data_IF_609239822891
#
_entry.id   IF_609239822891
#
_cell.length_a   1.000
_cell.length_b   1.000
_cell.length_c   1.000
_cell.angle_alpha   90.00
_cell.angle_beta   90.00
_cell.angle_gamma   90.00
#
_symmetry.space_group_name_H-M   'P 1'
#
loop_
_entity.id
_entity.type
_entity.pdbx_description
1 polymer ?
#
# COMPACT_ATOMS: atom_id res chain seq x y z
N UNK A 1 8.86 22.66 5.03
CA UNK A 1 8.26 21.50 4.31
C UNK A 1 9.20 21.13 3.05
N UNK A 2 9.05 19.80 3.02
CA UNK A 2 9.84 19.37 1.65
C UNK A 2 8.60 18.87 1.11
N UNK A 3 9.12 18.65 -0.29
CA UNK A 3 7.89 18.09 -1.44
C UNK A 3 8.01 16.56 -1.56
N UNK A 4 7.61 15.68 -0.64
CA UNK A 4 7.36 13.83 -0.37
C UNK A 4 6.71 13.82 -1.51
N UNK A 5 7.03 12.55 -2.61
CA UNK A 5 6.27 11.67 -4.03
C UNK A 5 6.02 10.93 -2.45
N UNK A 6 4.78 10.54 -2.71
CA UNK A 6 3.86 9.53 -2.13
C UNK A 6 4.70 8.41 -3.01
N UNK A 7 4.88 8.10 -4.24
CA UNK A 7 5.57 7.06 -4.70
C UNK A 7 6.94 7.53 -5.30
N UNK A 8 7.81 7.13 -4.97
CA UNK A 8 9.03 7.47 -5.13
C UNK A 8 9.32 7.49 -6.35
N UNK A 9 10.30 8.39 -6.79
CA UNK A 9 10.77 8.71 -8.47
C UNK A 9 11.11 7.64 -8.98
N UNK A 10 12.13 6.34 -8.23
CA UNK A 10 12.17 5.34 -9.40
C UNK A 10 11.43 4.28 -9.36
N UNK A 11 10.29 4.74 -9.09
CA UNK A 11 9.32 3.18 -9.06
C UNK A 11 8.67 4.00 -10.53
N UNK A 12 8.70 4.99 -10.30
CA UNK A 12 8.13 5.98 -12.18
C UNK A 12 8.75 5.73 -12.79
N UNK A 13 10.31 5.64 -12.80
CA UNK A 13 11.11 5.21 -13.78
C UNK A 13 10.65 3.48 -14.52
N UNK A 14 10.61 2.56 -13.57
CA UNK A 14 10.15 1.37 -13.92
C UNK A 14 9.37 0.83 -14.47
N UNK A 15 7.96 1.89 -14.18
CA UNK A 15 6.20 1.78 -14.77
C UNK A 15 6.82 2.16 -15.94
N UNK A 16 7.46 2.86 -16.33
CA UNK A 16 7.63 3.70 -17.55
C UNK A 16 8.23 2.94 -18.51
N UNK A 17 9.10 1.89 -18.01
CA UNK A 17 9.63 0.78 -19.10
C UNK A 17 8.58 -0.47 -19.16
N UNK A 18 7.66 -0.21 -18.38
CA UNK A 18 6.37 -1.57 -18.44
C UNK A 18 6.00 -1.58 -20.08
N UNK A 19 5.95 -2.09 -20.83
CA UNK A 19 5.16 -2.78 -22.41
C UNK A 19 3.49 -1.91 -21.59
N UNK A 20 2.71 -2.32 -20.76
CA UNK A 20 1.32 -1.82 -20.13
C UNK A 20 1.33 -0.41 -20.12
N UNK A 21 2.56 0.35 -19.92
CA UNK A 21 2.24 1.41 -19.26
C UNK A 21 3.14 2.55 -20.16
N UNK A 22 4.03 1.94 -21.24
CA UNK A 22 4.62 2.50 -22.43
C UNK A 22 4.03 3.42 -23.10
N UNK A 23 4.20 4.79 -23.18
CA UNK A 23 3.92 5.92 -24.35
C UNK A 23 2.32 6.32 -24.30
N UNK A 24 1.49 6.24 -23.13
CA UNK A 24 0.67 6.97 -22.85
C UNK A 24 0.51 8.22 -21.71
N UNK A 25 0.36 9.25 -21.83
CA UNK A 25 0.74 10.04 -20.45
C UNK A 25 -0.77 9.47 -19.64
N UNK A 26 -0.68 9.45 -18.23
CA UNK A 26 -1.76 8.64 -17.47
C UNK A 26 -2.39 10.33 -16.98
N UNK A 27 -3.92 9.72 -16.78
CA UNK A 27 -4.38 11.03 -15.93
C UNK A 27 -4.59 10.32 -14.36
N UNK A 28 -3.87 10.76 -13.19
CA UNK A 28 -4.15 10.18 -12.30
C UNK A 28 -5.58 11.17 -11.63
N UNK A 29 -5.98 10.45 -11.19
CA UNK A 29 -7.47 10.59 -10.22
C UNK A 29 -7.64 10.27 -9.21
N UNK A 30 -7.95 11.15 -8.23
CA UNK A 30 -8.49 10.66 -7.00
C UNK A 30 -10.12 10.71 -6.92
N UNK A 31 -10.37 9.54 -6.52
CA UNK A 31 -11.86 9.65 -6.22
C UNK A 31 -12.27 9.25 -4.30
N UNK A 32 -13.01 10.13 -4.20
CA UNK A 32 -13.66 9.38 -2.83
C UNK A 32 -14.60 8.31 -2.54
N UNK A 33 -14.65 7.71 -1.21
CA UNK A 33 -15.28 6.74 -0.57
C UNK A 33 -16.74 5.96 -1.92
N UNK A 34 -17.36 7.01 -2.68
CA UNK A 34 -18.45 6.85 -2.90
C UNK A 34 -18.14 6.91 -4.98
N UNK A 35 -17.14 6.84 -5.11
CA UNK A 35 -16.34 7.18 -6.73
C UNK A 35 -16.39 8.39 -7.17
N UNK A 36 -17.08 9.48 -6.47
CA UNK A 36 -16.60 10.68 -7.25
C UNK A 36 -15.17 11.28 -7.29
N UNK A 37 -15.37 11.77 -8.41
CA UNK A 37 -13.85 12.50 -8.96
C UNK A 37 -13.72 13.72 -7.86
N UNK A 38 -12.23 13.43 -7.25
CA UNK A 38 -12.14 14.66 -6.18
C UNK A 38 -11.27 15.55 -7.01
N UNK A 39 -10.51 14.65 -7.61
CA UNK A 39 -9.22 15.54 -7.97
C UNK A 39 -8.69 14.90 -9.57
N UNK A 40 -8.59 15.32 -10.30
CA UNK A 40 -7.71 15.26 -11.43
C UNK A 40 -6.48 16.15 -11.68
N UNK A 41 -5.47 15.25 -11.61
CA UNK A 41 -4.02 15.55 -12.42
C UNK A 41 -3.75 15.70 -13.65
N UNK A 42 -2.97 16.70 -13.99
CA UNK A 42 -2.70 16.74 -15.52
C UNK A 42 -2.17 15.34 -16.31
N UNK A 43 -2.27 14.86 -17.04
CA UNK A 43 -2.02 14.32 -18.12
C UNK A 43 -0.59 13.85 -17.57
N UNK A 44 0.24 12.82 -17.12
CA UNK A 44 2.25 12.84 -17.10
C UNK A 44 2.68 11.45 -17.28
N UNK A 45 3.55 11.04 -17.65
CA UNK A 45 4.55 9.97 -17.88
C UNK A 45 5.54 9.46 -16.18
N UNK A 46 5.15 10.22 -15.87
CA UNK A 46 5.38 9.58 -14.58
C UNK A 46 4.52 10.05 -12.96
N UNK A 47 4.14 8.96 -12.16
CA UNK A 47 3.35 9.25 -11.05
C UNK A 47 3.89 9.79 -10.60
N UNK A 48 3.14 11.36 -10.36
CA UNK A 48 3.65 12.92 -9.68
C UNK A 48 2.48 13.40 -8.43
N UNK A 49 2.36 12.32 -7.67
CA UNK A 49 1.46 12.71 -6.62
C UNK A 49 2.55 12.40 -4.76
N UNK A 50 2.24 14.84 -4.60
CA UNK A 50 3.06 14.84 -3.82
C UNK A 50 2.89 15.46 -2.18
N UNK A 51 3.05 15.56 -1.35
CA UNK A 51 2.74 16.03 -0.37
C UNK A 51 3.91 17.09 0.15
N UNK A 52 3.35 18.23 0.89
CA UNK A 52 4.30 18.67 2.15
C UNK A 52 4.08 19.00 2.96
N UNK A 53 3.36 17.77 3.51
CA UNK A 53 3.70 17.82 4.85
C UNK A 53 4.55 16.86 5.93
N UNK A 54 5.39 16.39 5.14
CA UNK A 54 6.34 15.77 5.07
C UNK A 54 8.10 16.73 5.95
N UNK A 55 8.83 16.96 6.88
CA UNK A 55 10.24 17.88 6.97
C UNK A 55 10.91 17.11 5.82
N UNK A 56 11.67 18.31 5.33
CA UNK A 56 12.88 17.38 4.75
C UNK A 56 13.85 17.00 5.35
N UNK A 57 14.19 16.97 6.63
CA UNK A 57 15.20 15.74 7.33
C UNK A 57 14.44 14.72 7.46
N UNK A 58 13.06 14.03 7.69
CA UNK A 58 12.72 13.28 7.81
C UNK A 58 12.38 12.36 6.11
N UNK A 59 12.38 13.18 5.02
CA UNK A 59 12.10 12.64 4.19
C UNK A 59 13.21 12.54 3.50
N UNK A 60 14.81 13.21 3.08
CA UNK A 60 15.73 12.97 2.73
C UNK A 60 16.67 11.71 4.16
N UNK A 61 16.01 12.05 5.13
CA UNK A 61 17.20 11.11 6.36
C UNK A 61 15.97 9.54 6.24
N UNK A 62 15.62 9.23 7.60
CA UNK A 62 15.49 8.38 7.37
C UNK A 62 14.06 7.32 6.62
N UNK A 63 13.60 8.22 5.91
CA UNK A 63 12.62 7.80 4.88
C UNK A 63 13.43 7.34 3.36
N UNK A 64 13.99 7.89 2.89
CA UNK A 64 14.94 7.85 1.57
C UNK A 64 15.83 6.46 2.37
N UNK A 65 16.75 7.24 2.99
CA UNK A 65 17.91 6.10 3.45
C UNK A 65 17.51 4.96 3.85
N UNK A 66 16.81 4.78 4.80
CA UNK A 66 16.33 3.49 5.24
C UNK A 66 15.68 2.81 5.22
N UNK A 67 14.03 3.60 4.34
CA UNK A 67 13.01 2.67 3.80
C UNK A 67 13.26 2.47 2.06
N UNK A 68 13.29 3.64 1.70
CA UNK A 68 13.40 3.74 -0.07
C UNK A 68 14.33 3.22 -0.27
N UNK A 69 15.55 4.01 -0.23
CA UNK A 69 16.70 2.91 -0.36
C UNK A 69 17.09 1.22 -0.71
N UNK A 70 17.17 1.02 0.50
CA UNK A 70 16.80 -0.88 0.76
C UNK A 70 15.30 -0.99 0.22
N UNK A 71 14.62 -0.91 0.22
CA UNK A 71 13.13 -1.38 -0.73
C UNK A 71 13.72 -1.55 -2.32
N UNK A 72 14.59 -0.51 -2.85
CA UNK A 72 14.55 -0.36 -4.51
C UNK A 72 14.74 -1.91 -4.58
N UNK A 73 15.75 -2.60 -4.12
CA UNK A 73 16.76 -4.01 -4.85
C UNK A 73 15.13 -5.01 -4.70
N UNK A 74 14.53 -4.54 -3.51
CA UNK A 74 13.32 -5.92 -3.24
C UNK A 74 12.57 -5.48 -4.10
N UNK A 75 11.72 -4.45 -4.11
CA UNK A 75 10.40 -4.55 -4.80
C UNK A 75 10.53 -3.86 -6.40
N UNK A 76 11.96 -3.29 -6.73
CA UNK A 76 12.31 -3.41 -8.18
C UNK A 76 11.92 -4.45 -9.11
N UNK A 77 12.50 -5.43 -8.88
CA UNK A 77 12.17 -6.80 -9.46
C UNK A 77 10.95 -7.17 -9.56
N UNK A 78 10.25 -7.10 -8.44
CA UNK A 78 8.72 -7.43 -8.09
C UNK A 78 7.86 -6.52 -9.05
N UNK A 79 8.10 -5.48 -9.32
CA UNK A 79 7.27 -4.48 -10.18
C UNK A 79 7.10 -5.01 -11.90
N UNK A 80 8.37 -5.27 -11.74
CA UNK A 80 8.89 -6.23 -13.35
C UNK A 80 8.33 -7.38 -13.17
N UNK A 81 7.68 -8.12 -12.59
CA UNK A 81 7.39 -9.37 -12.16
C UNK A 81 8.12 -10.71 -12.44
N UNK A 82 9.57 -10.06 -12.01
CA UNK A 82 10.50 -11.49 -12.15
C UNK A 82 10.43 -11.98 -10.40
N UNK A 83 11.34 -12.89 -10.35
CA UNK A 83 10.67 -13.99 -9.09
C UNK A 83 11.98 -13.04 -8.46
N UNK A 84 11.43 -13.49 -7.09
CA UNK A 84 12.30 -13.03 -6.05
C UNK A 84 12.24 -13.67 -4.78
N UNK A 85 12.98 -14.18 -3.98
CA UNK A 85 12.73 -14.64 -2.52
C UNK A 85 13.15 -13.63 -1.50
N UNK A 86 12.25 -13.68 -0.59
CA UNK A 86 12.53 -12.24 0.73
C UNK A 86 12.69 -13.39 2.03
N UNK A 87 14.01 -13.01 2.40
CA UNK A 87 14.38 -13.28 3.64
C UNK A 87 13.36 -12.36 4.40
N UNK A 88 13.56 -12.53 6.30
CA UNK A 88 12.87 -12.26 7.05
C UNK A 88 13.05 -10.57 6.94
N UNK A 89 14.44 -10.19 7.00
CA UNK A 89 14.75 -8.51 6.91
C UNK A 89 14.16 -7.83 5.47
N UNK A 90 14.30 -8.29 4.71
CA UNK A 90 13.58 -7.84 3.39
C UNK A 90 12.21 -7.76 3.36
N UNK A 91 11.84 -8.44 4.03
CA UNK A 91 9.86 -8.68 4.15
C UNK A 91 9.71 -7.47 5.28
N UNK A 92 10.13 -7.41 6.14
CA UNK A 92 10.13 -5.97 7.42
C UNK A 92 10.79 -5.13 6.54
N UNK A 93 11.63 -4.77 5.61
CA UNK A 93 12.01 -3.38 4.68
C UNK A 93 10.75 -3.27 3.98
N UNK A 94 9.98 -4.49 3.28
CA UNK A 94 9.29 -4.14 2.67
C UNK A 94 7.84 -3.30 2.78
N UNK A 95 7.37 -4.51 4.20
CA UNK A 95 6.89 -4.06 4.82
C UNK A 95 6.86 -2.47 5.51
N UNK A 96 8.06 -1.75 5.90
CA UNK A 96 8.18 -0.60 6.67
C UNK A 96 7.73 0.25 5.39
N UNK A 97 8.39 -0.03 4.20
CA UNK A 97 8.00 0.82 3.06
C UNK A 97 6.71 1.42 3.03
N UNK A 98 5.93 0.17 2.88
CA UNK A 98 4.40 0.17 2.28
C UNK A 98 3.80 0.65 3.72
N UNK A 99 3.83 0.91 4.80
CA UNK A 99 3.70 1.17 5.98
C UNK A 99 3.43 3.15 5.59
N UNK A 100 4.80 3.20 5.48
CA UNK A 100 5.59 4.53 5.46
C UNK A 100 4.37 5.37 4.17
N UNK A 101 4.14 3.88 2.64
CA UNK A 101 3.81 5.14 1.78
C UNK A 101 2.19 5.27 2.37
N UNK A 102 1.35 4.55 3.10
CA UNK A 102 0.26 4.61 3.50
C UNK A 102 -0.20 5.58 4.52
N UNK A 103 0.88 5.89 5.32
CA UNK A 103 0.82 7.40 6.13
C UNK A 103 0.52 8.33 5.58
N UNK A 104 1.66 8.43 4.68
CA UNK A 104 1.92 9.54 3.55
C UNK A 104 0.64 9.98 2.99
N UNK A 105 0.25 8.71 2.59
CA UNK A 105 -0.92 9.11 1.20
C UNK A 105 -2.40 9.59 2.08
N UNK A 106 -2.42 9.40 3.50
CA UNK A 106 -3.37 9.66 4.33
C UNK A 106 -3.48 11.28 4.36
N UNK A 107 -2.34 11.88 4.61
CA UNK A 107 -2.13 13.52 4.27
C UNK A 107 -2.55 14.05 2.70
N UNK A 108 -2.56 13.24 1.54
CA UNK A 108 -3.12 13.72 0.67
C UNK A 108 -5.09 13.16 0.30
N UNK A 109 -5.41 12.64 1.03
CA UNK A 109 -6.66 12.50 1.31
C UNK A 109 -7.58 13.91 1.58
N UNK A 110 -9.05 14.05 0.88
CA UNK A 110 -9.88 15.16 1.14
C UNK A 110 -11.19 14.93 1.91
N UNK A 111 -11.35 14.78 3.02
CA UNK A 111 -10.30 15.47 3.70
C UNK A 111 -9.13 14.75 4.61
N UNK A 112 -8.11 15.05 4.90
CA UNK A 112 -6.90 14.85 5.25
C UNK A 112 -7.44 13.75 6.41
N UNK A 113 -6.90 13.00 6.46
CA UNK A 113 -6.84 11.40 7.36
C UNK A 113 -6.12 11.81 8.40
N UNK A 114 -5.92 11.62 9.66
CA UNK A 114 -5.35 11.85 10.95
C UNK A 114 -4.17 10.41 10.91
N UNK A 115 -3.21 10.74 10.87
CA UNK A 115 -1.91 10.03 11.26
C UNK A 115 -1.38 10.28 12.45
N UNK A 116 -1.32 9.33 13.62
CA UNK A 116 -1.16 9.28 15.01
C UNK A 116 0.82 9.89 15.04
N UNK A 117 0.51 10.00 15.81
CA UNK A 117 2.05 10.80 16.26
C UNK A 117 3.00 9.92 16.79
N UNK A 118 2.53 8.85 17.26
CA UNK A 118 2.97 7.82 17.98
C UNK A 118 3.38 6.48 16.41
N UNK A 119 2.52 6.65 16.01
CA UNK A 119 3.18 5.64 14.19
C UNK A 119 3.96 6.45 13.37
N UNK A 120 4.24 7.34 13.87
CA UNK A 120 5.51 8.36 13.17
C UNK A 120 6.94 7.87 13.93
N UNK A 121 6.81 8.48 15.03
CA UNK A 121 7.27 7.86 15.74
C UNK A 121 8.38 6.57 16.33
N UNK A 122 7.29 5.65 16.00
CA UNK A 122 7.77 4.18 15.85
C UNK A 122 8.26 4.10 14.66
N UNK A 123 7.93 4.33 13.73
CA UNK A 123 8.38 4.31 12.10
C UNK A 123 9.60 5.13 12.34
N UNK A 124 10.32 6.01 12.64
CA UNK A 124 11.16 6.72 12.58
C UNK A 124 12.20 5.79 13.35
N UNK A 125 11.66 5.46 14.32
CA UNK A 125 12.75 4.41 15.62
C UNK A 125 13.02 2.98 14.65
N UNK A 126 12.03 2.58 14.46
CA UNK A 126 12.24 1.14 13.94
C UNK A 126 12.33 0.78 12.63
N UNK A 127 11.96 1.22 11.85
CA UNK A 127 11.71 1.56 10.09
C UNK A 127 10.91 0.16 10.00
N UNK A 128 10.34 -0.10 10.61
CA UNK A 128 9.14 -1.12 10.26
C UNK A 128 7.48 -1.16 11.38
N UNK A 129 6.63 -1.89 10.09
CA UNK A 129 5.16 -1.27 11.26
C UNK A 129 5.01 -1.51 12.62
N UNK A 130 4.06 -1.07 12.96
CA UNK A 130 4.13 -1.33 14.64
C UNK A 130 3.57 -2.90 14.36
N UNK A 131 3.38 -4.09 15.85
CA UNK A 131 3.21 -4.99 15.45
C UNK A 131 1.88 -5.05 15.41
N UNK A 132 1.04 -4.01 15.58
CA UNK A 132 -0.71 -3.99 15.66
C UNK A 132 -0.80 -3.75 14.16
N UNK A 133 0.10 -3.53 13.32
CA UNK A 133 -0.32 -3.19 11.46
C UNK A 133 -0.39 -4.69 11.09
N UNK A 134 -0.76 -4.89 9.82
CA UNK A 134 -0.38 -5.63 8.94
C UNK A 134 -0.25 -5.30 7.37
N UNK A 135 0.78 -6.01 6.46
CA UNK A 135 1.16 -6.04 5.60
C UNK A 135 1.00 -7.44 5.14
N UNK A 136 0.73 -6.97 3.55
CA UNK A 136 0.24 -8.61 3.01
C UNK A 136 1.00 -7.92 1.51
N UNK A 137 1.37 -8.89 0.86
CA UNK A 137 1.71 -8.70 -0.52
C UNK A 137 0.69 -9.42 -1.69
N UNK A 138 0.62 -9.65 -2.82
CA UNK A 138 0.16 -10.47 -3.61
C UNK A 138 0.64 -10.29 -5.38
N UNK A 139 0.35 -11.30 -5.89
CA UNK A 139 0.57 -10.51 -7.82
C UNK A 139 0.06 -10.34 -8.37
N UNK A 140 -0.18 -8.99 -8.81
CA UNK A 140 -1.15 -8.47 -9.96
C UNK A 140 -0.84 -8.85 -11.94
N UNK A 141 -1.57 -9.44 -12.14
CA UNK A 141 -1.45 -9.86 -13.76
C UNK A 141 -2.59 -9.00 -14.93
N UNK A 142 -2.91 -7.90 -13.67
CA UNK A 142 -4.02 -7.01 -14.52
C UNK A 142 -3.58 -6.03 -15.14
N UNK A 143 -4.54 -5.58 -16.11
CA UNK A 143 -3.88 -4.31 -17.26
C UNK A 143 -3.96 -3.25 -16.77
N UNK A 144 -4.30 -3.18 -15.45
CA UNK A 144 -3.70 -1.45 -14.75
C UNK A 144 -2.32 -1.54 -13.92
N UNK A 145 -1.58 -1.34 -14.29
CA UNK A 145 -0.13 -1.47 -13.83
C UNK A 145 -0.19 0.01 -12.64
N UNK A 146 -0.97 0.23 -12.11
CA UNK A 146 -1.00 1.18 -10.74
C UNK A 146 -2.85 1.74 -10.58
N UNK A 147 -2.83 1.14 -8.95
CA UNK A 147 -3.57 1.64 -8.40
C UNK A 147 -3.17 2.52 -7.13
N UNK A 148 -3.83 3.14 -6.24
CA UNK A 148 -3.89 3.67 -5.02
C UNK A 148 -5.69 3.53 -4.41
N UNK A 149 -5.25 3.21 -3.62
CA UNK A 149 -6.46 3.23 -2.43
C UNK A 149 -6.13 3.48 -0.54
N UNK A 150 -6.96 4.81 -0.46
CA UNK A 150 -6.43 4.48 1.20
C UNK A 150 -7.26 5.16 2.49
N UNK A 151 -8.26 4.36 2.79
CA UNK A 151 -9.04 4.44 3.70
C UNK A 151 -9.20 4.78 5.01
N UNK A 152 -9.99 5.15 5.82
CA UNK A 152 -9.67 5.92 7.05
C UNK A 152 -11.44 5.42 7.79
N UNK A 153 -11.05 4.45 8.94
CA UNK A 153 -12.21 3.87 9.28
C UNK A 153 -12.73 2.43 9.03
N UNK A 154 -12.24 1.95 9.56
CA UNK A 154 -13.51 0.36 9.31
C UNK A 154 -14.77 0.30 10.83
N UNK A 155 -15.37 -0.37 10.47
CA UNK A 155 -16.19 -1.13 11.18
C UNK A 155 -16.34 -2.85 11.30
N UNK A 156 -15.97 -2.65 12.45
CA UNK A 156 -15.81 -4.42 13.38
C UNK A 156 -17.15 -4.47 13.78
N UNK A 157 -17.28 -5.76 13.34
CA UNK A 157 -18.57 -6.43 14.41
C UNK A 157 -17.38 -6.83 15.35
N UNK A 158 -17.87 -7.45 16.70
CA UNK A 158 -17.24 -8.08 17.49
C UNK A 158 -18.55 -9.21 17.39
N UNK A 159 -17.27 -10.45 17.56
CA UNK A 159 -18.08 -11.89 17.89
C UNK A 159 -19.60 -11.97 18.58
N UNK A 160 -19.75 -11.02 19.40
CA UNK A 160 -20.68 -11.26 20.81
C UNK A 160 -20.90 -9.32 20.91
N UNK A 161 -21.13 -8.54 20.13
CA UNK A 161 -22.06 -7.20 20.40
C UNK A 161 -21.81 -6.32 19.42
N UNK A 162 -22.52 -4.84 19.71
CA UNK A 162 -22.59 -3.93 18.89
C UNK A 162 -21.61 -3.44 17.91
N UNK A 163 -21.81 -2.96 17.27
CA UNK A 163 -20.71 -2.34 15.83
C UNK A 163 -20.04 -1.96 16.22
N UNK A 164 -18.62 -1.73 16.70
CA UNK A 164 -17.69 -0.98 17.10
C UNK A 164 -16.95 0.08 15.78
N UNK A 165 -17.02 1.28 16.00
CA UNK A 165 -16.36 2.44 14.91
C UNK A 165 -14.62 1.95 15.40
N UNK A 166 -13.86 1.17 14.91
CA UNK A 166 -12.56 0.79 15.18
C UNK A 166 -11.76 1.97 13.75
N UNK A 167 -10.84 2.69 14.51
CA UNK A 167 -10.44 3.33 13.47
C UNK A 167 -9.30 2.84 13.32
N UNK A 168 -9.39 1.94 11.98
CA UNK A 168 -8.20 1.71 11.10
C UNK A 168 -7.88 2.12 9.81
N UNK A 169 -6.34 2.65 9.35
CA UNK A 169 -6.18 2.93 8.01
C UNK A 169 -5.97 1.77 7.26
N UNK A 170 -6.50 1.56 6.36
CA UNK A 170 -6.40 0.66 5.35
C UNK A 170 -5.97 0.99 4.09
N UNK A 171 -4.86 0.52 3.33
CA UNK A 171 -4.40 1.05 2.03
C UNK A 171 -4.18 -0.10 1.00
N UNK A 172 -3.93 0.20 0.21
CA UNK A 172 -3.77 -0.83 -1.47
C UNK A 172 -2.92 -0.24 -2.71
N UNK A 173 -2.08 -0.09 -2.55
CA UNK A 173 -0.90 -0.25 -3.62
C UNK A 173 -0.48 -2.11 -4.59
N UNK A 174 -1.10 -0.36 -6.21
CA UNK A 174 -0.71 -1.62 -6.88
C UNK A 174 0.25 -1.04 -8.12
N UNK A 175 1.45 -1.56 -8.32
CA UNK A 175 2.53 -0.87 -8.81
C UNK A 175 3.28 -2.37 -9.52
N UNK A 176 2.98 -1.90 -10.98
CA UNK A 176 3.13 -3.06 -11.77
C UNK A 176 2.73 -4.37 -11.67
N UNK A 177 3.16 -5.36 -11.47
CA UNK A 177 3.23 -6.77 -11.18
C UNK A 177 3.01 -6.86 -9.55
N UNK A 178 3.35 -6.20 -8.84
CA UNK A 178 3.41 -5.82 -7.40
C UNK A 178 2.32 -5.24 -6.60
N UNK A 179 1.41 -6.29 -6.06
CA UNK A 179 0.17 -5.49 -4.99
C UNK A 179 0.41 -5.57 -3.64
N UNK A 180 0.77 -4.23 -3.27
CA UNK A 180 0.37 -4.45 -1.60
C UNK A 180 -0.80 -4.00 -0.84
N UNK A 181 -1.26 -4.91 0.45
CA UNK A 181 -2.21 -4.22 1.51
C UNK A 181 -1.82 -4.00 2.51
N UNK A 182 -1.93 -2.85 2.81
CA UNK A 182 -1.67 -2.34 4.09
C UNK A 182 -2.88 -2.27 5.37
N UNK A 183 -3.51 -2.72 6.17
CA UNK A 183 -4.03 -2.14 7.58
C UNK A 183 -3.78 -2.03 9.11
N UNK A 184 -4.23 -0.91 9.15
CA UNK A 184 -3.36 -0.12 10.88
C UNK A 184 -3.64 0.60 11.44
N UNK A 185 -4.32 1.21 13.09
CA UNK A 185 -3.57 -0.57 13.62
C UNK A 185 -4.96 -1.00 13.63
N UNK A 186 -4.57 -2.63 14.18
CA UNK A 186 -5.74 -3.45 14.16
C UNK A 186 -6.04 -4.18 16.24
N UNK A 187 -6.05 -3.20 16.95
CA UNK A 187 -5.88 -3.38 18.20
C UNK A 187 -7.32 -4.43 18.46
N UNK A 188 -8.64 -4.22 17.89
CA UNK A 188 -9.41 -5.08 18.43
C UNK A 188 -10.10 -6.06 17.20
N UNK A 189 -9.13 -6.46 16.39
CA UNK A 189 -10.52 -7.28 15.13
C UNK A 189 -9.03 -8.18 14.87
N UNK A 190 -9.89 -9.32 15.16
CA UNK A 190 -8.64 -10.44 14.55
C UNK A 190 -9.46 -10.31 12.91
N UNK A 191 -7.61 -10.55 12.22
CA UNK A 191 -8.09 -10.01 10.60
C UNK A 191 -7.88 -11.35 10.57
N UNK A 192 -8.50 -12.36 9.63
CA UNK A 192 -8.56 -13.51 9.18
C UNK A 192 -7.56 -13.54 8.02
N UNK A 193 -6.96 -14.41 8.40
CA UNK A 193 -5.77 -14.47 6.74
C UNK A 193 -6.54 -14.68 5.32
N UNK A 194 -6.07 -14.06 4.39
CA UNK A 194 -6.55 -14.61 2.95
C UNK A 194 -5.74 -16.01 2.63
N UNK A 195 -5.87 -16.88 1.89
CA UNK A 195 -5.34 -17.85 1.28
C UNK A 195 -4.05 -17.63 0.50
N UNK A 196 -3.24 -18.75 1.03
CA UNK A 196 -1.92 -18.22 0.75
C UNK A 196 -1.35 -18.56 0.30
N UNK A 197 -2.05 -19.30 -0.89
CA UNK A 197 -1.35 -19.50 -2.96
C UNK A 197 -1.86 -18.11 -3.20
N UNK A 198 -2.61 -17.08 -3.19
CA UNK A 198 -2.70 -15.56 -4.05
C UNK A 198 -1.87 -14.33 -2.89
N UNK A 199 -2.28 -14.41 -1.67
CA UNK A 199 -2.04 -13.30 -0.89
C UNK A 199 -0.58 -14.09 0.45
N UNK A 200 0.13 -13.01 0.13
CA UNK A 200 1.39 -13.21 1.61
C UNK A 200 1.52 -12.54 2.57
N UNK A 201 1.46 -12.59 3.54
CA UNK A 201 1.34 -11.83 4.73
C UNK A 201 2.99 -11.48 4.99
N UNK A 202 3.35 -10.45 5.01
CA UNK A 202 4.71 -9.76 5.32
C UNK A 202 4.71 -9.31 6.25
N UNK A 203 3.69 -8.56 7.14
CA UNK A 203 4.13 -8.58 8.45
C UNK A 203 2.68 -8.52 9.18
N UNK A 204 2.69 -8.62 10.94
CA UNK A 204 3.64 -9.73 11.54
C UNK A 204 4.72 -10.41 11.14
N UNK A 205 5.76 -10.97 10.72
CA UNK A 205 6.41 -12.03 10.29
C UNK A 205 5.73 -13.32 10.71
N UNK A 206 5.38 -14.64 9.77
CA UNK A 206 5.03 -15.51 10.21
C UNK A 206 5.62 -16.47 10.38
N UNK A 207 6.85 -16.19 10.97
CA UNK A 207 8.01 -17.42 11.41
C UNK A 207 8.51 -17.95 10.12
N UNK A 208 8.23 -17.80 9.25
CA UNK A 208 8.93 -18.16 7.84
C UNK A 208 10.22 -17.12 7.76
N UNK A 209 11.39 -18.52 7.64
CA UNK A 209 12.53 -17.50 7.15
C UNK A 209 12.68 -17.06 5.69
N UNK A 210 12.29 -17.22 4.77
CA UNK A 210 11.82 -16.90 3.44
C UNK A 210 10.21 -17.30 2.99
N UNK A 211 10.04 -16.07 1.43
CA UNK A 211 8.83 -16.05 1.05
C UNK A 211 9.11 -16.37 0.08
N UNK A 212 8.70 -16.46 -1.46
CA UNK A 212 9.01 -16.56 -2.55
C UNK A 212 7.62 -15.70 -3.35
N UNK A 213 8.06 -15.03 -3.95
CA UNK A 213 7.50 -13.71 -4.97
C UNK A 213 8.07 -14.85 -6.73
N UNK A 214 6.72 -14.27 -7.26
CA UNK A 214 5.32 -14.15 -7.44
C UNK A 214 4.27 -15.21 -6.12
N UNK A 215 3.36 -15.22 -5.65
CA UNK A 215 2.72 -16.48 -5.01
C UNK A 215 2.19 -17.35 -6.26
N UNK A 216 1.93 -18.52 -6.26
CA UNK A 216 1.34 -19.65 -6.80
C UNK A 216 -0.13 -18.61 -7.70
N UNK A 217 -0.82 -17.81 -7.44
CA UNK A 217 -2.02 -17.54 -8.05
C UNK A 217 -1.76 -16.01 -8.16
N UNK A 218 -2.04 -15.36 -9.37
CA UNK A 218 -2.13 -13.62 -9.50
C UNK A 218 -3.71 -13.55 -9.18
N UNK A 219 -3.26 -11.82 -8.76
CA UNK A 219 -5.03 -11.24 -9.06
C UNK A 219 -5.38 -10.68 -10.15
N UNK A 220 -6.13 -10.95 -10.63
CA UNK A 220 -6.61 -10.37 -11.65
C UNK A 220 -7.42 -9.04 -11.87
N UNK A 221 -7.64 -8.47 -12.96
CA UNK A 221 -9.02 -7.45 -12.87
C UNK A 221 -10.43 -7.97 -12.23
N UNK A 222 -10.85 -8.67 -12.08
CA UNK A 222 -11.99 -9.01 -11.87
C UNK A 222 -11.86 -9.87 -10.07
N UNK A 223 -10.97 -9.98 -9.31
CA UNK A 223 -10.30 -10.32 -8.00
C UNK A 223 -9.96 -8.72 -7.67
N UNK A 224 -9.43 -7.96 -8.27
CA UNK A 224 -8.81 -6.89 -7.47
C UNK A 224 -9.95 -5.97 -7.01
N UNK A 225 -10.88 -6.10 -6.75
CA UNK A 225 -12.23 -5.82 -6.17
C UNK A 225 -11.84 -6.19 -4.56
N UNK A 226 -11.90 -7.59 -4.70
CA UNK A 226 -11.96 -8.46 -3.22
C UNK A 226 -10.74 -7.97 -2.89
N UNK A 227 -9.84 -7.89 -3.36
CA UNK A 227 -8.22 -7.91 -2.77
C UNK A 227 -8.37 -6.07 -1.96
N UNK A 228 -8.74 -5.05 -3.30
CA UNK A 228 -8.70 -3.96 -2.35
C UNK A 228 -9.88 -3.39 -1.25
N UNK A 229 -11.18 -4.29 -1.35
CA UNK A 229 -11.86 -4.36 -0.42
C UNK A 229 -11.88 -4.97 0.98
N UNK A 230 -10.93 -5.99 0.33
CA UNK A 230 -10.16 -6.87 1.66
C UNK A 230 -10.18 -6.19 3.44
N UNK A 231 -10.55 -6.08 4.43
CA UNK A 231 -10.79 -5.92 5.48
C UNK A 231 -11.61 -4.38 5.81
N UNK A 232 -12.01 -4.10 4.40
CA UNK A 232 -13.58 -3.44 4.60
C UNK A 232 -14.94 -3.91 4.39
N UNK A 233 -15.77 -3.17 5.02
CA UNK A 233 -16.77 -3.30 5.83
C UNK A 233 -17.60 -4.24 4.62
N UNK A 234 -17.95 -5.24 5.40
CA UNK A 234 -18.95 -6.66 4.07
C UNK A 234 -20.46 -6.38 3.78
N UNK A 235 -20.41 -5.22 4.63
CA UNK A 235 -21.80 -4.72 4.19
C UNK A 235 -22.05 -3.39 2.48
N UNK A 236 -20.75 -3.14 2.65
CA UNK A 236 -20.62 -2.29 1.21
C UNK A 236 -20.37 -2.78 -0.11
N UNK A 237 -21.00 -2.68 -1.03
CA UNK A 237 -21.21 -3.69 -2.83
C UNK A 237 -19.60 -3.11 -2.91
N UNK A 238 -18.66 -4.22 -3.43
CA UNK A 238 -17.50 -3.97 -4.39
C UNK A 238 -17.73 -2.56 -5.00
N UNK A 239 -16.46 -1.98 -5.36
CA UNK A 239 -16.73 -0.38 -5.39
C UNK A 239 -16.46 -0.56 -7.17
N UNK A 240 -17.35 -0.15 -8.10
CA UNK A 240 -16.63 -0.13 -9.59
C UNK A 240 -14.98 0.20 -9.78
N UNK A 241 -14.51 -0.35 -9.94
CA UNK A 241 -12.98 0.02 -10.84
C UNK A 241 -13.52 0.94 -11.58
N UNK A 242 -13.75 2.51 -12.11
CA UNK A 242 -13.13 3.17 -13.10
C UNK A 242 -12.44 3.49 -13.58
#
# INVERSE_FOLDING_TARGET
MSEEHVIPRWVSKILAEDRRHSGRPQVQRMVDRQGHLVRELPPSKLINVVTRRVCKVCNEGWMERKLERPCQPILGPMIRGWDKTLDQSEQAVLAGWAAKVAMVMAYIHAPPQPVKREWLDWMYWHQRPPANWYVWMASCNGQRPTYFSSDAGAHASLPSGPMVDVYAQAATLIIGYAALKILGPTSVVRVEEPGRDAVIRLWPLTGETTVRWPPPRHIDDRRLPLFVDMFLDPGQPPRPLS
#
